data_IF_551918167838
#
_entry.id   IF_551918167838
#
_cell.length_a   1.000
_cell.length_b   1.000
_cell.length_c   1.000
_cell.angle_alpha   90.00
_cell.angle_beta   90.00
_cell.angle_gamma   90.00
#
_symmetry.space_group_name_H-M   'P 1'
#
loop_
_entity.id
_entity.type
_entity.pdbx_description
1 polymer ?
#
# COMPACT_ATOMS: atom_id res chain seq x y z
N UNK A 1 20.09 12.79 -31.71
CA UNK A 1 20.06 11.79 -30.38
C UNK A 1 21.35 12.19 -29.64
N UNK A 2 20.78 11.81 -28.13
CA UNK A 2 21.37 11.90 -27.41
C UNK A 2 20.93 11.08 -25.76
N UNK A 3 22.21 10.59 -25.11
CA UNK A 3 21.52 10.60 -23.95
C UNK A 3 21.82 11.22 -22.78
N UNK A 4 20.59 11.15 -21.90
CA UNK A 4 20.72 12.32 -20.65
C UNK A 4 20.81 11.51 -19.29
N UNK A 5 21.52 11.46 -18.32
CA UNK A 5 21.45 11.45 -17.27
C UNK A 5 21.11 12.05 -16.55
N UNK A 6 20.01 12.16 -15.61
CA UNK A 6 19.27 12.64 -14.84
C UNK A 6 19.82 12.71 -13.03
N UNK A 7 20.01 13.91 -12.51
CA UNK A 7 20.56 13.52 -10.94
C UNK A 7 19.65 13.71 -10.36
N UNK A 8 19.04 13.31 -9.24
CA UNK A 8 18.02 14.18 -8.57
C UNK A 8 18.48 14.31 -6.98
N UNK A 9 20.39 14.38 -7.03
CA UNK A 9 20.69 15.24 -5.65
C UNK A 9 19.78 16.73 -5.45
N UNK A 10 19.18 17.16 -5.99
CA UNK A 10 18.46 18.53 -5.48
C UNK A 10 17.36 18.08 -4.69
N UNK A 11 16.78 16.79 -4.62
CA UNK A 11 15.66 16.54 -4.07
C UNK A 11 16.20 16.22 -2.43
N UNK A 12 14.85 16.93 -1.87
CA UNK A 12 15.66 16.54 -0.36
C UNK A 12 15.51 15.38 0.77
N UNK A 13 16.26 15.28 1.59
CA UNK A 13 16.96 14.22 1.99
C UNK A 13 15.71 12.98 2.56
N UNK A 14 16.24 11.98 2.91
CA UNK A 14 14.78 11.29 3.31
C UNK A 14 13.22 11.19 2.43
N UNK A 15 13.07 11.86 1.27
CA UNK A 15 12.03 12.23 0.40
C UNK A 15 12.14 10.98 -0.64
N UNK A 16 10.67 10.55 -0.50
CA UNK A 16 10.86 9.79 -1.97
C UNK A 16 9.71 10.12 -2.52
N UNK A 17 9.64 10.31 -4.23
CA UNK A 17 9.03 10.89 -4.88
C UNK A 17 8.27 9.85 -6.44
N UNK A 18 7.01 10.24 -6.58
CA UNK A 18 6.91 9.75 -8.06
C UNK A 18 7.00 10.61 -9.11
N UNK A 19 7.92 9.93 -9.75
CA UNK A 19 8.72 10.17 -11.15
C UNK A 19 7.68 10.37 -11.88
N UNK A 20 6.91 10.76 -12.57
CA UNK A 20 5.79 10.49 -13.91
C UNK A 20 6.73 11.51 -15.03
N UNK A 21 7.31 10.41 -16.03
CA UNK A 21 7.84 10.65 -17.13
C UNK A 21 7.16 10.43 -18.27
N UNK A 22 7.51 11.88 -18.86
CA UNK A 22 7.02 11.67 -20.86
C UNK A 22 8.09 11.81 -21.82
N UNK A 23 8.42 10.90 -22.28
CA UNK A 23 9.35 10.25 -22.66
C UNK A 23 9.31 10.26 -24.20
N UNK A 24 10.17 10.14 -25.10
CA UNK A 24 10.40 10.11 -26.85
C UNK A 24 9.99 8.61 -26.87
N UNK A 25 9.03 8.24 -27.75
CA UNK A 25 8.56 6.78 -28.06
C UNK A 25 9.50 6.28 -29.02
N UNK A 26 9.38 4.92 -29.62
CA UNK A 26 10.42 4.65 -30.32
C UNK A 26 10.80 5.33 -32.16
N UNK A 27 9.62 6.00 -32.33
CA UNK A 27 9.56 6.59 -33.42
C UNK A 27 9.65 8.60 -33.39
N UNK A 28 9.95 8.81 -31.91
CA UNK A 28 9.66 10.41 -32.05
C UNK A 28 10.59 11.26 -32.74
N UNK A 29 11.84 10.30 -33.43
CA UNK A 29 12.42 10.99 -34.26
C UNK A 29 11.76 11.01 -36.42
N UNK A 30 10.61 10.69 -35.93
CA UNK A 30 9.97 10.61 -37.18
C UNK A 30 8.48 11.36 -36.59
N UNK A 31 7.95 10.84 -35.94
CA UNK A 31 6.77 11.01 -34.95
C UNK A 31 6.80 12.30 -34.28
N UNK A 32 6.43 13.40 -34.16
CA UNK A 32 6.80 14.12 -32.98
C UNK A 32 5.68 14.18 -31.65
N UNK A 33 4.64 13.34 -32.32
CA UNK A 33 3.78 12.75 -30.81
C UNK A 33 3.72 11.71 -30.29
N UNK A 34 5.01 11.11 -30.90
CA UNK A 34 4.67 9.45 -30.31
C UNK A 34 6.52 9.61 -29.07
N UNK A 35 5.34 9.76 -28.15
CA UNK A 35 5.50 10.18 -26.54
C UNK A 35 5.23 8.07 -25.62
N UNK A 36 6.09 7.92 -24.88
CA UNK A 36 5.63 7.26 -23.70
C UNK A 36 5.41 7.57 -22.51
N UNK A 37 4.69 7.52 -21.36
CA UNK A 37 4.43 7.63 -19.98
C UNK A 37 4.62 6.55 -19.39
N UNK A 38 5.65 6.77 -18.32
CA UNK A 38 6.50 6.24 -17.62
C UNK A 38 6.10 6.54 -16.12
N UNK A 39 6.03 5.43 -15.08
CA UNK A 39 6.06 6.10 -13.66
C UNK A 39 7.26 5.14 -12.62
N UNK A 40 8.01 6.01 -12.37
CA UNK A 40 9.18 5.26 -11.39
C UNK A 40 9.58 5.92 -9.75
N UNK A 41 9.52 5.79 -8.95
CA UNK A 41 10.05 5.94 -7.52
C UNK A 41 11.14 6.71 -7.24
N UNK A 42 11.84 7.31 -7.38
CA UNK A 42 12.97 7.90 -7.07
C UNK A 42 13.01 8.70 -5.74
N UNK A 43 14.11 9.08 -5.25
CA UNK A 43 14.82 9.74 -4.44
C UNK A 43 16.08 10.26 -4.59
N UNK A 44 16.67 11.13 -3.31
CA UNK A 44 18.11 11.78 -3.91
C UNK A 44 19.51 11.14 -4.18
N UNK A 45 19.01 9.70 -3.86
CA UNK A 45 19.95 9.25 -4.43
C UNK A 45 20.23 8.54 -5.87
N UNK A 46 19.20 8.24 -6.31
CA UNK A 46 18.03 8.21 -7.57
C UNK A 46 19.11 8.56 -8.92
N UNK A 47 19.80 7.83 -10.12
CA UNK A 47 19.88 8.01 -11.20
C UNK A 47 19.23 7.88 -12.43
N UNK A 48 18.71 8.07 -13.15
CA UNK A 48 18.32 8.00 -14.54
C UNK A 48 19.17 7.89 -15.93
N UNK A 49 18.99 7.04 -16.95
CA UNK A 49 19.62 7.48 -18.20
C UNK A 49 17.75 7.54 -18.95
N UNK A 50 17.83 7.89 -19.57
CA UNK A 50 16.71 8.98 -20.85
C UNK A 50 17.64 8.80 -22.28
N UNK A 51 16.95 8.35 -22.91
CA UNK A 51 17.53 8.54 -24.79
C UNK A 51 16.42 9.42 -25.40
N UNK A 52 17.01 10.76 -25.86
CA UNK A 52 16.47 11.88 -26.25
C UNK A 52 16.43 11.23 -27.57
N UNK A 53 15.56 11.53 -28.71
CA UNK A 53 15.19 11.48 -30.25
C UNK A 53 15.73 13.11 -30.90
N UNK A 54 16.35 12.93 -32.02
CA UNK A 54 16.81 14.06 -32.77
C UNK A 54 15.07 15.27 -32.66
N UNK A 55 15.50 16.21 -32.02
CA UNK A 55 14.68 17.09 -31.90
C UNK A 55 13.50 16.53 -30.35
N UNK A 56 13.78 16.01 -29.96
CA UNK A 56 12.92 15.44 -29.18
C UNK A 56 13.28 15.96 -27.34
N UNK A 57 12.63 15.36 -26.38
CA UNK A 57 12.45 15.80 -25.04
C UNK A 57 11.99 15.12 -24.17
N UNK A 58 11.73 15.35 -22.71
CA UNK A 58 10.97 14.84 -22.06
C UNK A 58 10.30 15.96 -21.13
N UNK A 59 9.59 15.42 -20.08
CA UNK A 59 9.24 16.51 -18.83
C UNK A 59 8.86 15.07 -18.31
N UNK A 60 8.97 15.83 -16.91
CA UNK A 60 8.79 14.88 -15.71
C UNK A 60 8.25 15.80 -14.19
N UNK A 61 6.97 15.21 -14.02
CA UNK A 61 6.13 15.74 -12.93
C UNK A 61 6.95 14.87 -11.27
N UNK A 62 7.17 15.70 -10.56
CA UNK A 62 7.68 14.97 -9.26
C UNK A 62 6.48 15.10 -8.00
N UNK A 63 6.19 14.05 -7.64
CA UNK A 63 4.99 14.05 -6.57
C UNK A 63 5.53 13.63 -5.33
N UNK A 64 5.89 14.27 -4.20
CA UNK A 64 6.16 13.25 -3.15
C UNK A 64 5.37 12.59 -2.60
N UNK A 65 6.23 11.26 -2.42
CA UNK A 65 5.21 10.01 -1.95
C UNK A 65 5.28 10.12 -0.57
N UNK A 66 3.82 10.31 0.12
CA UNK A 66 3.60 10.34 1.48
C UNK A 66 4.72 9.52 2.69
N UNK A 67 5.26 10.19 2.94
CA UNK A 67 6.49 9.75 3.97
C UNK A 67 5.96 8.18 4.71
N UNK A 68 6.68 7.28 3.88
CA UNK A 68 6.21 6.17 4.17
C UNK A 68 6.96 5.88 5.80
N UNK A 69 6.34 5.70 6.21
CA UNK A 69 6.66 5.12 8.01
C UNK A 69 8.00 3.79 7.50
N UNK A 70 8.69 3.68 8.58
CA UNK A 70 9.26 2.44 9.04
C UNK A 70 8.54 1.53 9.28
N UNK A 71 8.60 0.43 9.05
CA UNK A 71 8.23 -0.69 9.56
C UNK A 71 8.75 -1.64 10.97
N UNK A 72 8.35 -1.04 11.89
CA UNK A 72 9.32 -1.77 13.03
C UNK A 72 8.94 -2.60 14.06
N UNK A 73 9.25 -3.12 14.90
CA UNK A 73 8.50 -4.15 15.92
C UNK A 73 6.97 -3.09 16.43
N UNK A 74 6.01 -4.10 17.20
CA UNK A 74 4.83 -3.31 17.66
C UNK A 74 5.45 -3.15 18.75
N UNK A 75 4.65 -1.61 19.33
CA UNK A 75 5.17 -0.68 20.70
C UNK A 75 4.91 -1.46 21.55
N UNK A 76 5.64 -1.75 22.92
CA UNK A 76 5.20 -1.99 24.28
C UNK A 76 3.73 -0.99 24.38
N UNK A 77 3.25 -1.68 25.28
CA UNK A 77 2.06 -1.14 26.27
C UNK A 77 0.82 -0.64 24.97
N UNK A 78 0.62 -0.61 23.49
CA UNK A 78 -0.25 -0.59 22.53
C UNK A 78 -1.32 -1.76 22.92
N UNK A 79 -1.71 -2.95 23.98
CA UNK A 79 -2.25 -3.53 23.28
C UNK A 79 -2.93 -4.33 22.78
N UNK A 80 -1.98 -4.15 21.51
CA UNK A 80 -2.07 -4.66 19.92
C UNK A 80 -1.68 -6.51 20.70
N UNK A 81 -2.57 -7.53 20.38
CA UNK A 81 -2.20 -8.63 20.34
C UNK A 81 -0.60 -9.26 19.77
N UNK A 82 -0.29 -10.44 20.90
CA UNK A 82 1.24 -10.74 20.80
C UNK A 82 1.44 -11.46 19.06
N UNK A 83 0.62 -11.94 18.65
CA UNK A 83 0.24 -12.02 17.25
C UNK A 83 0.98 -11.55 16.52
N UNK A 84 1.08 -9.86 16.36
CA UNK A 84 1.78 -9.05 15.47
C UNK A 84 2.96 -8.80 16.17
N UNK A 85 4.26 -9.10 15.09
CA UNK A 85 4.99 -8.20 15.13
C UNK A 85 5.69 -7.60 14.46
N UNK A 86 5.19 -7.28 13.57
CA UNK A 86 5.21 -5.72 12.39
C UNK A 86 4.32 -4.34 12.85
N UNK A 87 4.56 -3.71 12.68
CA UNK A 87 3.93 -2.07 13.20
C UNK A 87 4.37 -0.98 11.97
N UNK A 88 3.85 -0.38 11.18
CA UNK A 88 3.57 0.99 11.10
C UNK A 88 2.53 2.06 11.25
N UNK A 89 2.61 3.08 10.89
CA UNK A 89 2.06 4.08 11.69
C UNK A 89 1.28 4.91 9.98
N UNK A 90 0.38 5.22 9.74
CA UNK A 90 -0.09 6.10 8.97
C UNK A 90 -1.11 6.75 8.70
N UNK A 91 -1.13 8.31 9.15
CA UNK A 91 -2.09 9.09 9.03
C UNK A 91 -2.61 9.21 10.30
N UNK A 92 -1.74 8.31 11.04
CA UNK A 92 -2.31 8.22 12.57
C UNK A 92 -3.59 6.85 12.77
N UNK A 93 -3.18 6.20 11.89
CA UNK A 93 -3.98 4.99 11.82
C UNK A 93 -2.42 3.88 11.71
N UNK A 94 -3.15 2.42 12.58
CA UNK A 94 -1.46 1.64 12.21
C UNK A 94 -2.43 0.50 11.54
N UNK A 95 -0.81 -0.44 10.73
CA UNK A 95 -0.96 -1.22 10.25
C UNK A 95 0.32 -2.48 10.46
N UNK A 96 -0.81 -3.62 10.80
CA UNK A 96 0.20 -4.94 11.45
C UNK A 96 -0.12 -6.01 10.77
N UNK A 97 0.99 -7.26 11.49
CA UNK A 97 1.08 -7.93 10.28
C UNK A 97 1.59 -8.98 11.18
N UNK A 98 1.82 -10.40 11.03
CA UNK A 98 2.94 -11.51 11.67
C UNK A 98 4.32 -11.17 11.67
N UNK A 99 5.48 -11.43 11.96
CA UNK A 99 6.45 -11.48 11.53
C UNK A 99 6.84 -12.19 9.77
N UNK A 100 6.03 -12.71 9.92
CA UNK A 100 6.05 -13.70 8.11
C UNK A 100 5.28 -12.64 6.83
N UNK A 101 4.95 -11.95 7.11
CA UNK A 101 4.61 -10.76 6.18
C UNK A 101 5.72 -10.12 5.63
N UNK A 102 5.47 -9.50 4.31
CA UNK A 102 6.44 -8.82 3.88
C UNK A 102 6.99 -7.49 4.56
N UNK A 103 7.28 -6.41 4.59
CA UNK A 103 7.76 -5.12 4.64
C UNK A 103 7.01 -4.35 3.85
N UNK A 104 7.16 -4.79 2.45
CA UNK A 104 6.71 -3.90 0.87
C UNK A 104 5.06 -4.19 1.41
N UNK A 105 4.52 -5.42 1.77
CA UNK A 105 2.82 -5.47 2.06
C UNK A 105 2.65 -4.39 2.85
N UNK A 106 3.00 -4.16 4.22
CA UNK A 106 2.29 -2.91 5.14
C UNK A 106 2.86 -1.65 4.63
N UNK A 107 3.85 -1.62 3.77
CA UNK A 107 4.20 -0.09 2.84
C UNK A 107 2.88 0.39 2.15
N UNK A 108 2.57 -0.58 1.15
CA UNK A 108 1.47 -1.11 0.16
C UNK A 108 0.59 -0.47 0.78
N UNK A 109 0.06 -1.22 2.08
CA UNK A 109 -1.63 -0.81 3.15
C UNK A 109 -1.30 0.54 2.97
N UNK A 110 0.07 0.98 3.81
CA UNK A 110 -0.23 2.76 4.11
C UNK A 110 -0.01 3.80 2.78
N UNK A 111 0.23 3.43 1.69
CA UNK A 111 -0.35 4.08 0.31
C UNK A 111 -1.51 3.63 0.26
N UNK A 112 -2.33 2.97 0.21
CA UNK A 112 -3.81 2.98 -0.17
C UNK A 112 -4.04 3.87 0.87
N UNK A 113 -4.48 3.52 2.20
CA UNK A 113 -4.91 4.41 3.01
C UNK A 113 -4.54 5.73 3.28
N UNK A 114 -3.35 5.87 3.07
CA UNK A 114 -2.99 7.72 2.63
C UNK A 114 -3.87 7.63 1.14
N UNK A 115 -4.06 7.40 0.71
CA UNK A 115 -4.79 7.81 -0.64
C UNK A 115 -6.47 7.90 -0.49
N UNK A 116 -7.25 7.09 0.15
CA UNK A 116 -8.61 6.92 0.73
C UNK A 116 -8.63 7.97 1.40
N UNK A 117 -7.49 8.13 2.43
CA UNK A 117 -7.80 9.48 3.28
C UNK A 117 -7.57 10.94 2.78
N UNK A 118 -6.78 10.96 1.66
CA UNK A 118 -6.18 12.02 1.02
C UNK A 118 -7.30 13.16 1.85
N UNK A 119 -8.17 13.23 0.90
CA UNK A 119 -9.04 14.42 1.19
C UNK A 119 -10.08 14.29 1.87
N UNK A 120 -10.36 14.00 2.45
CA UNK A 120 -11.37 13.68 4.16
C UNK A 120 -10.37 13.48 5.47
N UNK A 121 -10.16 14.58 5.85
CA UNK A 121 -9.18 14.86 7.05
C UNK A 121 -10.01 14.41 8.48
N UNK A 122 -11.58 14.83 8.21
CA UNK A 122 -12.70 14.69 9.37
C UNK A 122 -13.13 13.06 9.59
N UNK A 123 -13.22 12.57 8.29
CA UNK A 123 -13.40 10.98 8.27
C UNK A 123 -12.23 10.30 9.17
N UNK A 124 -10.40 10.89 8.82
CA UNK A 124 -9.75 10.52 9.33
C UNK A 124 -9.43 11.08 10.58
N UNK A 125 -9.55 11.78 10.75
CA UNK A 125 -9.81 12.09 12.42
C UNK A 125 -10.78 11.52 13.48
N UNK A 126 -11.77 11.12 12.75
CA UNK A 126 -12.72 10.12 13.57
C UNK A 126 -12.28 8.78 13.60
N UNK A 127 -12.00 8.04 12.40
CA UNK A 127 -10.96 6.87 12.69
C UNK A 127 -9.92 6.56 13.53
N UNK A 128 -9.45 7.66 13.49
CA UNK A 128 -8.06 7.65 14.07
C UNK A 128 -8.70 7.47 15.95
N UNK A 129 -9.48 8.36 16.19
CA UNK A 129 -10.28 9.12 17.79
C UNK A 129 -10.84 7.35 17.92
N UNK A 130 -11.12 6.72 16.84
CA UNK A 130 -12.22 5.28 17.42
C UNK A 130 -10.90 4.42 17.18
N UNK A 131 -9.94 4.23 17.24
CA UNK A 131 -8.50 3.14 17.05
C UNK A 131 -9.14 2.21 15.92
N UNK A 132 -9.60 2.55 14.68
CA UNK A 132 -9.42 2.30 13.48
C UNK A 132 -7.76 1.52 13.25
N UNK A 133 -7.61 0.51 12.41
CA UNK A 133 -6.36 -0.06 12.61
C UNK A 133 -6.61 -1.48 11.12
N UNK A 134 -5.51 -1.67 10.65
CA UNK A 134 -5.74 -2.48 9.49
C UNK A 134 -4.24 -3.43 9.90
N UNK A 135 -5.01 -4.86 9.39
CA UNK A 135 -4.36 -5.90 9.49
C UNK A 135 -3.77 -6.58 7.91
N UNK A 136 -2.76 -6.84 8.25
CA UNK A 136 -2.20 -7.85 6.86
C UNK A 136 -1.82 -9.54 7.32
N UNK A 137 -2.58 -9.92 6.31
CA UNK A 137 -2.77 -11.77 6.52
C UNK A 137 -1.54 -11.77 5.42
N UNK A 138 -0.25 -12.73 6.23
CA UNK A 138 0.75 -13.14 5.39
C UNK A 138 -0.18 -14.29 4.19
N UNK A 139 0.82 -14.42 3.11
CA UNK A 139 0.52 -15.61 2.02
C UNK A 139 0.18 -16.92 2.28
N UNK A 140 0.98 -17.30 3.50
CA UNK A 140 0.56 -18.60 3.92
C UNK A 140 0.57 -18.81 5.28
N UNK A 141 -0.38 -17.81 5.68
CA UNK A 141 -0.91 -17.68 6.35
C UNK A 141 -2.56 -17.44 6.39
N UNK A 142 -3.80 -17.68 7.22
CA UNK A 142 -5.25 -17.93 7.02
C UNK A 142 -5.82 -16.88 7.66
N UNK A 143 -7.42 -16.41 7.12
CA UNK A 143 -8.18 -15.87 8.05
C UNK A 143 -8.43 -16.14 9.07
N UNK A 144 -8.43 -16.97 9.78
CA UNK A 144 -8.49 -17.38 11.22
C UNK A 144 -7.15 -17.65 11.91
N UNK A 145 -6.36 -17.21 11.18
CA UNK A 145 -5.14 -16.87 12.33
C UNK A 145 -5.23 -15.31 13.02
N UNK A 146 -5.84 -14.53 12.42
CA UNK A 146 -6.32 -13.06 12.96
C UNK A 146 -6.55 -13.17 14.20
N UNK A 147 -6.01 -13.10 15.28
CA UNK A 147 -7.06 -12.86 16.77
C UNK A 147 -8.39 -12.02 16.62
N UNK A 148 -8.18 -11.27 15.93
CA UNK A 148 -9.63 -10.27 15.75
C UNK A 148 -10.91 -11.53 15.31
N UNK A 149 -10.25 -12.35 14.57
CA UNK A 149 -11.57 -13.33 13.88
C UNK A 149 -11.91 -14.36 14.92
N UNK A 150 -11.37 -14.70 16.23
CA UNK A 150 -11.33 -15.82 16.95
C UNK A 150 -12.95 -16.00 17.40
N UNK A 151 -13.71 -14.94 17.48
CA UNK A 151 -15.07 -15.10 17.82
C UNK A 151 -15.93 -15.29 16.57
N UNK A 152 -15.80 -15.75 15.36
CA UNK A 152 -15.78 -16.25 14.22
C UNK A 152 -15.51 -17.61 14.06
N UNK A 153 -14.09 -17.78 14.44
CA UNK A 153 -13.27 -19.11 13.94
C UNK A 153 -13.19 -19.99 15.60
N UNK A 154 -14.47 -20.14 16.20
CA UNK A 154 -14.34 -20.85 17.15
C UNK A 154 -14.77 -22.03 17.25
N UNK A 155 -14.62 -22.86 16.07
CA UNK A 155 -14.86 -24.57 15.70
C UNK A 155 -14.28 -24.79 14.38
N UNK A 156 -13.85 -26.41 14.14
CA UNK A 156 -13.34 -26.49 12.76
C UNK A 156 -14.08 -26.36 11.80
N UNK A 157 -15.43 -26.11 11.20
CA UNK A 157 -16.23 -25.91 10.44
C UNK A 157 -16.38 -24.63 9.85
N UNK A 158 -16.15 -23.84 11.56
CA UNK A 158 -16.05 -22.12 10.96
C UNK A 158 -14.93 -21.84 10.55
N UNK A 159 -13.71 -22.60 11.03
CA UNK A 159 -12.26 -22.11 10.84
C UNK A 159 -11.94 -22.80 9.03
N UNK A 160 -12.47 -23.63 8.63
CA UNK A 160 -12.63 -24.09 7.13
C UNK A 160 -13.53 -23.15 6.17
N UNK A 161 -14.73 -22.66 6.63
CA UNK A 161 -15.61 -21.84 5.70
C UNK A 161 -14.85 -20.37 5.79
N UNK A 162 -14.31 -19.91 7.34
CA UNK A 162 -13.82 -18.57 7.01
C UNK A 162 -12.11 -18.93 6.12
N UNK A 163 -11.68 -19.44 6.09
CA UNK A 163 -10.38 -19.81 5.22
C UNK A 163 -10.48 -20.01 3.61
N UNK A 164 -11.51 -20.51 3.42
CA UNK A 164 -12.17 -20.89 2.62
C UNK A 164 -12.50 -19.34 1.42
N UNK A 165 -13.79 -18.64 2.73
CA UNK A 165 -14.49 -17.71 2.11
C UNK A 165 -13.81 -16.29 1.56
N UNK A 166 -12.69 -16.49 2.50
CA UNK A 166 -12.16 -14.85 2.66
C UNK A 166 -11.20 -14.48 3.25
N UNK A 167 -10.18 -13.24 2.51
CA UNK A 167 -8.85 -12.96 2.37
C UNK A 167 -8.58 -11.52 2.71
N UNK A 168 -9.70 -11.24 3.49
CA UNK A 168 -9.89 -10.03 3.49
C UNK A 168 -11.49 -9.69 4.25
N UNK A 169 -11.44 -8.59 5.49
CA UNK A 169 -12.63 -7.83 6.01
C UNK A 169 -12.68 -6.45 6.39
N UNK A 170 -13.61 -6.18 5.96
CA UNK A 170 -14.21 -4.54 6.93
C UNK A 170 -14.97 -4.09 7.24
N UNK A 171 -14.93 -3.43 8.66
CA UNK A 171 -15.79 -3.12 9.53
C UNK A 171 -16.82 -3.63 9.49
N UNK A 172 -17.19 -4.37 10.38
CA UNK A 172 -18.48 -5.39 10.97
C UNK A 172 -19.04 -4.31 11.92
N UNK A 173 -20.53 -4.00 11.99
CA UNK A 173 -21.13 -2.98 12.26
C UNK A 173 -21.43 -2.27 13.80
N UNK A 174 -20.51 -3.29 14.50
CA UNK A 174 -20.53 -2.67 15.81
C UNK A 174 -19.74 -3.10 16.88
N UNK A 175 -18.54 -3.88 16.64
CA UNK A 175 -17.37 -4.07 17.49
C UNK A 175 -15.92 -4.25 16.25
N UNK A 176 -16.18 -4.37 15.23
CA UNK A 176 -14.80 -4.34 14.85
C UNK A 176 -14.34 -3.28 13.78
N UNK A 177 -13.56 -2.29 14.60
CA UNK A 177 -12.83 -1.02 14.05
C UNK A 177 -11.52 -1.65 12.97
N UNK A 178 -11.47 -2.80 12.01
CA UNK A 178 -10.68 -2.82 11.79
C UNK A 178 -10.97 -3.34 10.39
N UNK A 179 -9.82 -3.59 9.33
CA UNK A 179 -9.94 -3.75 8.11
C UNK A 179 -8.81 -5.06 7.78
N UNK A 180 -8.75 -5.92 7.09
CA UNK A 180 -7.76 -7.05 7.31
C UNK A 180 -7.87 -7.59 5.38
N UNK A 181 -6.67 -7.90 4.83
CA UNK A 181 -6.31 -8.16 3.44
C UNK A 181 -5.21 -8.76 2.95
N UNK A 182 -5.09 -9.93 2.24
CA UNK A 182 -4.40 -10.45 2.10
C UNK A 182 -2.95 -10.00 1.67
N UNK A 183 -1.71 -10.42 2.12
CA UNK A 183 -0.16 -10.03 1.17
C UNK A 183 -0.25 -9.94 -0.14
N UNK A 184 -0.62 -11.50 -0.54
CA UNK A 184 -0.96 -11.92 -1.76
C UNK A 184 -1.86 -10.85 -2.58
N UNK A 185 -2.46 -10.00 -2.68
CA UNK A 185 -3.97 -9.03 -3.10
C UNK A 185 -2.85 -8.08 -3.21
N UNK A 186 -1.87 -7.47 -2.37
CA UNK A 186 -1.44 -6.37 -1.78
C UNK A 186 -0.42 -6.53 -3.02
N UNK A 187 0.32 -7.34 -3.29
CA UNK A 187 1.42 -7.03 -4.02
C UNK A 187 1.56 -7.76 -5.43
N UNK A 188 0.20 -8.59 -5.27
CA UNK A 188 -0.31 -8.87 -7.00
C UNK A 188 0.66 -10.08 -7.56
N UNK A 189 0.61 -11.28 -6.22
CA UNK A 189 1.39 -12.28 -6.07
C UNK A 189 0.30 -13.41 -6.98
N UNK A 190 1.36 -14.44 -7.71
CA UNK A 190 0.95 -15.44 -8.50
C UNK A 190 -0.46 -16.52 -7.74
N UNK A 191 -0.37 -16.25 -6.22
CA UNK A 191 -1.25 -16.95 -5.85
C UNK A 191 -3.09 -15.91 -5.22
N UNK A 192 -2.73 -15.34 -5.54
CA UNK A 192 -3.90 -14.29 -5.49
C UNK A 192 -5.17 -14.52 -6.00
N UNK A 193 -6.17 -15.27 -5.38
CA UNK A 193 -7.36 -15.44 -5.86
C UNK A 193 -8.38 -14.22 -6.66
N UNK A 194 -8.15 -13.10 -5.90
CA UNK A 194 -8.64 -11.46 -6.81
C UNK A 194 -8.19 -10.88 -7.57
N UNK A 195 -7.81 -11.64 -8.57
CA UNK A 195 -6.74 -11.04 -9.76
C UNK A 195 -8.09 -9.45 -10.23
N UNK A 196 -7.34 -8.88 -10.31
CA UNK A 196 -7.55 -7.15 -10.77
C UNK A 196 -8.64 -6.18 -9.96
N UNK A 197 -8.84 -7.25 -8.45
CA UNK A 197 -9.48 -6.30 -7.45
C UNK A 197 -8.33 -5.89 -6.24
N UNK A 198 -9.13 -5.11 -5.73
CA UNK A 198 -7.50 -4.58 -4.71
C UNK A 198 -8.06 -4.64 -3.25
N UNK A 199 -8.83 -5.44 -2.75
CA UNK A 199 -8.84 -6.15 -1.55
C UNK A 199 -8.85 -5.54 -0.64
N UNK A 200 -7.67 -4.86 -0.15
CA UNK A 200 -7.88 -3.75 0.91
C UNK A 200 -8.62 -2.29 0.75
N UNK A 201 -8.70 -1.63 -0.69
CA UNK A 201 -9.42 -0.61 -1.43
C UNK A 201 -11.18 -0.90 -0.87
N UNK A 202 -11.47 -2.54 -1.10
CA UNK A 202 -13.31 -2.69 -0.72
C UNK A 202 -13.23 -2.55 0.67
N UNK A 203 -12.38 -3.83 1.56
CA UNK A 203 -12.89 -4.08 2.66
C UNK A 203 -12.53 -2.24 3.66
N UNK A 204 -11.35 -1.91 3.41
CA UNK A 204 -11.18 -0.34 4.05
C UNK A 204 -11.96 0.26 3.79
N UNK A 205 -12.71 0.26 2.52
CA UNK A 205 -14.34 1.68 2.48
C UNK A 205 -15.24 0.52 3.23
N UNK A 206 -15.21 -0.26 3.44
CA UNK A 206 -16.55 -0.54 4.24
C UNK A 206 -15.96 0.08 5.85
N UNK A 207 -14.88 -0.01 5.88
CA UNK A 207 -14.39 0.31 7.71
C UNK A 207 -14.72 2.06 7.66
N UNK A 208 -14.46 2.37 6.61
CA UNK A 208 -14.73 3.88 6.63
C UNK A 208 -16.37 4.25 6.50
N UNK A 209 -17.57 3.18 6.18
CA UNK A 209 -18.74 3.60 6.16
C UNK A 209 -19.11 3.24 7.52
N UNK A 210 -18.53 1.87 8.28
CA UNK A 210 -18.52 1.71 9.55
C UNK A 210 -18.39 3.13 10.79
N UNK A 211 -17.95 4.23 10.13
CA UNK A 211 -17.33 4.74 11.33
C UNK A 211 -17.92 6.45 11.06
#
# INVERSE_FOLDING_TARGET
RRDVELDFSFLPEGGRYTATLFVDGINADKQAEDYRMEKRIVDRESRMKLHLASGGGFAMKLELCPLRGRVTAVPEGKGIPSFYKKYIETEGLYVTSSERVSDEALLKACDIISLMLAKRPDVKAHMVKRGCHVMVIGKDEETCDLPEFAHICNCEDSIKYWNWRARGFGGAPEDELSSSCGEENLLALPQDKYVGENILIHEFAHLIHTV
#
